data_IF_703494532071
#
_entry.id   IF_703494532071
#
_cell.length_a   1.000
_cell.length_b   1.000
_cell.length_c   1.000
_cell.angle_alpha   90.00
_cell.angle_beta   90.00
_cell.angle_gamma   90.00
#
_symmetry.space_group_name_H-M   'P 1'
#
loop_
_entity.id
_entity.type
_entity.pdbx_description
1 polymer ?
#
# COMPACT_ATOMS: atom_id res chain seq x y z
N UNK A 1 9.78 14.59 7.82
CA UNK A 1 9.03 14.33 7.25
C UNK A 1 9.47 14.84 5.96
N UNK A 2 8.98 14.20 4.86
CA UNK A 2 9.72 14.06 3.21
C UNK A 2 9.11 13.59 2.28
N UNK A 3 8.32 14.53 1.80
CA UNK A 3 7.51 14.23 0.55
C UNK A 3 8.09 14.09 -1.20
N UNK A 4 7.77 13.26 -1.90
CA UNK A 4 8.32 13.09 -3.18
C UNK A 4 7.12 12.44 -3.74
N UNK A 5 7.55 12.11 -5.39
CA UNK A 5 6.71 11.14 -6.27
C UNK A 5 7.87 9.80 -6.61
N UNK A 6 7.26 8.65 -6.72
CA UNK A 6 8.19 7.97 -7.53
C UNK A 6 6.82 6.90 -8.44
N UNK A 7 7.57 7.56 -9.71
CA UNK A 7 6.64 6.87 -10.65
C UNK A 7 4.91 7.66 -11.23
N UNK A 8 5.11 8.91 -10.72
CA UNK A 8 3.95 9.53 -11.07
C UNK A 8 2.78 9.42 -9.54
N UNK A 9 3.01 8.60 -8.43
CA UNK A 9 2.53 8.67 -6.99
C UNK A 9 3.15 9.30 -6.20
N UNK A 10 2.43 9.86 -5.04
CA UNK A 10 3.01 10.61 -4.63
C UNK A 10 3.50 9.43 -3.26
N UNK A 11 4.44 10.31 -2.65
CA UNK A 11 4.94 9.56 -1.70
C UNK A 11 5.09 10.26 -0.09
N UNK A 12 4.90 9.86 1.18
CA UNK A 12 4.80 11.01 2.32
C UNK A 12 6.06 10.30 3.02
N UNK A 13 6.70 10.36 3.77
CA UNK A 13 7.64 9.33 4.52
C UNK A 13 8.00 10.06 5.84
N UNK A 14 7.33 9.61 6.93
CA UNK A 14 7.91 10.26 8.39
C UNK A 14 8.64 9.51 8.90
N UNK A 15 10.07 10.22 9.48
CA UNK A 15 10.76 9.27 10.29
C UNK A 15 10.02 9.52 12.02
N UNK A 16 9.72 8.74 12.72
CA UNK A 16 9.66 9.25 14.00
C UNK A 16 10.44 8.02 14.51
N UNK A 17 10.95 9.05 16.18
CA UNK A 17 12.26 8.09 17.10
C UNK A 17 11.54 8.38 18.42
N UNK A 18 11.06 8.06 19.16
CA UNK A 18 10.47 8.15 20.26
C UNK A 18 12.04 7.81 21.44
N UNK A 19 11.52 8.56 22.76
CA UNK A 19 12.07 8.40 23.78
C UNK A 19 12.17 7.12 24.58
N UNK A 20 13.16 6.64 25.22
CA UNK A 20 13.06 4.87 26.07
C UNK A 20 12.16 4.99 27.41
N UNK A 21 11.84 6.13 27.36
CA UNK A 21 10.92 6.62 28.55
C UNK A 21 9.56 7.20 28.32
N UNK A 22 8.24 6.74 28.47
CA UNK A 22 6.69 6.97 27.82
C UNK A 22 7.03 6.87 26.44
N UNK A 23 7.41 5.92 25.91
CA UNK A 23 7.38 5.94 24.11
C UNK A 23 5.91 5.73 23.40
N UNK A 24 5.71 4.87 24.35
CA UNK A 24 3.97 4.12 23.41
C UNK A 24 2.65 5.91 24.00
N UNK A 25 3.00 6.71 24.91
CA UNK A 25 2.33 8.03 25.14
C UNK A 25 2.64 8.85 24.12
N UNK A 26 4.19 9.27 24.20
CA UNK A 26 4.50 10.19 22.78
C UNK A 26 4.85 10.06 21.47
N UNK A 27 4.45 8.32 20.95
CA UNK A 27 4.08 7.99 19.79
C UNK A 27 2.81 8.25 19.64
N UNK A 28 1.89 7.98 20.55
CA UNK A 28 0.34 8.53 20.32
C UNK A 28 0.11 9.42 20.05
N UNK A 29 0.94 10.44 21.26
CA UNK A 29 0.74 12.29 20.85
C UNK A 29 1.03 12.90 19.45
N UNK A 30 1.96 12.15 18.93
CA UNK A 30 3.09 12.95 17.67
C UNK A 30 2.03 11.92 16.47
N UNK A 31 1.51 10.86 16.73
CA UNK A 31 0.43 10.53 15.58
C UNK A 31 -0.81 11.25 16.00
N UNK A 32 -1.55 11.87 16.72
CA UNK A 32 -2.77 12.41 16.99
C UNK A 32 -2.63 13.73 16.35
N UNK A 33 -1.46 14.26 16.74
CA UNK A 33 -0.65 15.66 16.26
C UNK A 33 -0.43 15.76 14.92
N UNK A 34 -0.36 14.49 13.74
CA UNK A 34 0.14 14.30 12.41
C UNK A 34 -1.37 14.03 11.49
N UNK A 35 -2.36 13.36 12.56
CA UNK A 35 -3.38 12.76 11.71
C UNK A 35 -3.79 13.32 10.88
N UNK A 36 -3.82 14.53 10.33
CA UNK A 36 -4.62 15.27 9.22
C UNK A 36 -4.02 14.90 8.08
N UNK A 37 -2.33 15.05 8.53
CA UNK A 37 -1.07 14.38 6.97
C UNK A 37 -1.07 13.07 6.58
N UNK A 38 -1.60 11.93 7.79
CA UNK A 38 -1.62 10.56 7.34
C UNK A 38 -2.84 10.04 6.11
N UNK A 39 -2.16 9.61 5.37
CA UNK A 39 -3.23 8.91 4.01
C UNK A 39 -2.62 7.96 3.75
N UNK A 40 -3.21 7.76 2.45
CA UNK A 40 -3.04 5.83 1.99
C UNK A 40 -1.68 5.90 0.99
N UNK A 41 -0.54 7.35 0.88
CA UNK A 41 0.52 7.45 0.70
C UNK A 41 1.90 7.71 1.83
N UNK A 42 0.86 7.56 3.07
CA UNK A 42 2.30 7.92 4.02
C UNK A 42 2.92 6.68 4.40
N UNK A 43 4.16 6.90 4.86
CA UNK A 43 4.76 5.62 5.65
C UNK A 43 5.32 6.38 6.49
N UNK A 44 5.36 5.52 7.72
CA UNK A 44 5.86 6.27 9.28
C UNK A 44 6.66 5.19 9.06
N UNK A 45 8.26 5.34 9.54
CA UNK A 45 9.30 4.72 9.74
C UNK A 45 9.71 5.02 11.00
N UNK A 46 10.56 4.27 11.68
CA UNK A 46 11.72 4.67 13.22
C UNK A 46 11.88 4.11 14.16
N UNK A 47 12.93 4.23 15.01
CA UNK A 47 12.47 3.77 16.27
C UNK A 47 11.53 4.35 17.19
N UNK A 48 10.68 3.31 17.58
CA UNK A 48 9.25 3.40 18.05
C UNK A 48 9.84 3.66 19.44
N UNK A 49 10.48 2.90 19.69
CA UNK A 49 11.21 2.44 21.52
C UNK A 49 10.04 1.82 22.13
N UNK A 50 8.95 0.97 21.28
CA UNK A 50 8.12 0.30 22.00
C UNK A 50 7.23 -0.96 21.53
N UNK A 51 6.69 -1.72 21.81
CA UNK A 51 6.86 -2.81 21.18
C UNK A 51 4.72 -3.02 21.17
N UNK A 52 4.68 -3.45 20.16
CA UNK A 52 2.85 -3.40 19.49
C UNK A 52 2.54 -4.37 20.26
N UNK A 53 3.12 -5.78 19.65
CA UNK A 53 2.68 -7.19 20.03
C UNK A 53 3.68 -7.97 21.11
N UNK A 54 3.21 -9.05 21.68
CA UNK A 54 3.69 -9.66 22.62
C UNK A 54 4.94 -10.36 22.02
N UNK A 55 5.18 -10.82 21.00
CA UNK A 55 5.90 -11.10 19.88
C UNK A 55 7.01 -10.25 19.42
N UNK A 56 6.90 -9.14 19.37
CA UNK A 56 7.89 -7.92 19.51
C UNK A 56 8.91 -8.04 20.42
N UNK A 57 8.88 -9.23 21.78
CA UNK A 57 9.82 -9.37 22.67
C UNK A 57 10.23 -11.13 22.59
N UNK A 58 11.13 -11.64 23.21
CA UNK A 58 11.59 -12.93 22.89
C UNK A 58 11.75 -13.29 24.67
N UNK A 59 11.16 -12.82 25.11
CA UNK A 59 10.63 -12.91 26.71
C UNK A 59 9.39 -12.57 27.24
N UNK A 60 8.58 -13.84 27.29
CA UNK A 60 7.05 -13.55 27.73
C UNK A 60 6.98 -12.51 28.80
N UNK A 61 5.90 -11.64 28.28
CA UNK A 61 5.54 -10.64 28.94
C UNK A 61 3.77 -9.88 28.43
N UNK A 62 3.21 -9.56 29.34
CA UNK A 62 1.71 -9.11 29.03
C UNK A 62 2.33 -7.73 28.33
N UNK A 63 1.60 -7.52 27.36
CA UNK A 63 1.23 -5.98 26.87
C UNK A 63 0.52 -5.07 27.75
N UNK A 64 2.19 -3.90 28.11
CA UNK A 64 1.26 -3.10 29.22
C UNK A 64 0.05 -2.15 28.37
N UNK A 65 -1.07 -1.32 29.83
CA UNK A 65 -2.24 -0.64 29.50
C UNK A 65 -1.88 0.18 28.07
N UNK A 66 -0.40 0.96 28.13
CA UNK A 66 0.24 1.82 27.14
C UNK A 66 0.30 1.52 25.63
N UNK A 67 0.41 0.37 25.73
CA UNK A 67 0.48 -0.25 24.53
C UNK A 67 -0.63 -0.74 24.27
N UNK A 68 -1.26 -1.02 24.43
CA UNK A 68 -2.75 -1.06 24.36
C UNK A 68 -3.62 0.22 23.80
N UNK A 69 -3.61 1.29 24.53
CA UNK A 69 -3.80 2.84 24.25
C UNK A 69 -3.40 3.23 22.64
N UNK A 70 -2.30 2.68 22.53
CA UNK A 70 -1.29 3.26 21.11
C UNK A 70 -1.76 2.30 19.78
N UNK A 71 -2.08 1.04 20.42
CA UNK A 71 -2.84 -0.09 19.23
C UNK A 71 -3.99 0.29 19.06
N UNK A 72 -4.86 0.94 20.09
CA UNK A 72 -6.21 1.55 19.85
C UNK A 72 -6.05 2.94 18.54
N UNK A 73 -5.16 3.20 19.47
CA UNK A 73 -5.05 4.76 18.07
C UNK A 73 -4.36 4.02 16.77
N UNK A 74 -3.55 3.16 16.63
CA UNK A 74 -2.91 2.99 15.25
C UNK A 74 -4.46 2.17 14.49
N UNK A 75 -5.37 1.67 15.38
CA UNK A 75 -6.54 1.06 14.66
C UNK A 75 -7.35 2.21 14.09
N UNK A 76 -7.86 3.52 15.22
CA UNK A 76 -8.63 5.01 14.96
C UNK A 76 -8.00 4.95 13.71
N UNK A 77 -6.75 5.29 12.91
CA UNK A 77 -5.91 5.89 12.19
C UNK A 77 -5.91 4.91 11.03
N UNK A 78 -6.52 4.01 10.50
CA UNK A 78 -6.61 2.75 9.98
C UNK A 78 -5.07 2.27 9.52
N UNK A 79 -4.10 2.61 10.70
CA UNK A 79 -2.53 2.32 10.68
C UNK A 79 -2.02 0.65 10.97
N UNK A 80 -1.23 0.42 10.21
CA UNK A 80 -0.82 -1.39 10.58
C UNK A 80 0.49 -1.47 10.13
N UNK A 81 1.40 -2.18 11.29
CA UNK A 81 2.53 -2.21 11.16
C UNK A 81 3.02 -3.26 9.61
N UNK A 82 3.61 -2.88 8.98
CA UNK A 82 3.86 -3.46 7.54
C UNK A 82 4.64 -5.05 7.77
N UNK A 83 5.76 -4.88 8.72
CA UNK A 83 6.45 -6.01 9.03
C UNK A 83 5.78 -7.14 9.95
N UNK A 84 4.62 -7.34 10.80
CA UNK A 84 3.45 -7.85 11.18
C UNK A 84 2.77 -7.99 10.56
N UNK A 85 2.02 -7.54 9.54
CA UNK A 85 1.28 -7.26 8.21
C UNK A 85 1.71 -9.09 7.69
N UNK A 86 3.06 -9.17 6.74
CA UNK A 86 3.63 -10.07 6.45
C UNK A 86 3.87 -11.56 6.73
N UNK A 87 4.39 -11.40 8.64
CA UNK A 87 4.98 -11.65 9.39
C UNK A 87 4.31 -11.87 10.50
N UNK A 88 2.86 -12.13 10.49
CA UNK A 88 2.16 -12.42 11.87
C UNK A 88 2.93 -13.30 13.04
N UNK A 89 3.07 -14.38 12.97
CA UNK A 89 3.89 -15.15 13.79
C UNK A 89 5.42 -15.41 13.73
N UNK A 90 6.27 -14.58 13.50
CA UNK A 90 7.38 -14.51 13.52
C UNK A 90 7.88 -13.79 14.62
N UNK A 91 8.99 -14.52 15.14
CA UNK A 91 9.97 -13.63 16.49
C UNK A 91 11.01 -13.11 16.21
N UNK A 92 10.94 -12.56 15.16
CA UNK A 92 12.60 -11.55 14.45
C UNK A 92 12.51 -10.00 15.36
N UNK A 93 13.55 -9.82 15.75
CA UNK A 93 13.89 -8.88 16.38
C UNK A 93 15.24 -7.47 15.40
N UNK A 94 15.05 -6.30 16.04
CA UNK A 94 15.64 -5.03 15.81
C UNK A 94 16.87 -5.21 16.68
N UNK A 95 16.49 -5.16 17.69
CA UNK A 95 17.47 -4.51 18.94
C UNK A 95 18.02 -5.57 20.25
N UNK A 96 19.12 -5.68 20.38
CA UNK A 96 19.57 -6.53 21.49
C UNK A 96 19.74 -5.44 22.49
N UNK A 97 19.02 -6.03 24.22
CA UNK A 97 19.62 -4.78 24.98
C UNK A 97 20.52 -5.98 25.87
N UNK A 98 21.48 -5.53 26.25
CA UNK A 98 22.67 -6.23 26.93
C UNK A 98 22.11 -6.50 27.92
N UNK A 99 21.52 -5.23 28.56
CA UNK A 99 21.15 -5.18 30.01
C UNK A 99 20.31 -6.02 30.62
N UNK A 100 19.42 -6.41 29.74
CA UNK A 100 18.09 -7.09 30.05
C UNK A 100 18.61 -8.64 29.54
N UNK A 101 19.35 -8.65 28.65
CA UNK A 101 19.83 -10.15 28.03
C UNK A 101 18.39 -10.25 26.90
N UNK A 102 17.99 -9.41 26.51
CA UNK A 102 16.63 -9.86 25.66
C UNK A 102 16.68 -9.32 24.18
N UNK A 103 15.86 -9.45 23.67
CA UNK A 103 15.64 -9.32 22.10
C UNK A 103 14.47 -8.55 22.20
N UNK A 104 14.56 -7.37 21.40
CA UNK A 104 13.52 -6.72 21.23
C UNK A 104 13.49 -6.07 19.50
N UNK A 105 11.66 -6.10 19.26
CA UNK A 105 11.71 -5.03 17.96
C UNK A 105 11.03 -3.66 18.18
N UNK A 106 11.75 -2.78 17.86
CA UNK A 106 11.06 -1.60 18.44
C UNK A 106 11.43 -0.42 17.28
N UNK A 107 12.14 -0.88 16.07
CA UNK A 107 12.13 -0.49 14.89
C UNK A 107 10.61 -0.79 13.96
N UNK A 108 9.66 -0.33 13.34
CA UNK A 108 8.47 -0.13 12.91
C UNK A 108 8.34 0.53 11.62
N UNK A 109 7.87 0.16 10.48
CA UNK A 109 6.94 0.85 9.37
C UNK A 109 5.73 0.71 9.41
N UNK A 110 4.83 1.56 9.68
CA UNK A 110 3.61 1.79 9.49
C UNK A 110 3.23 2.63 7.94
N UNK A 111 1.89 2.00 8.01
CA UNK A 111 1.11 2.83 6.94
C UNK A 111 -0.37 2.17 7.06
N UNK A 112 -0.68 3.01 5.80
CA UNK A 112 -2.33 2.98 6.02
C UNK A 112 -2.84 1.63 5.59
N UNK A 113 -3.77 0.93 6.37
CA UNK A 113 -4.04 -0.47 5.99
C UNK A 113 -4.89 -0.61 4.28
N UNK A 114 -5.38 -0.03 3.86
CA UNK A 114 -5.75 0.23 2.48
C UNK A 114 -4.50 0.32 1.46
N UNK A 115 -2.84 0.46 1.62
CA UNK A 115 -2.09 0.54 1.33
C UNK A 115 -1.00 -0.89 0.74
N UNK A 116 -1.62 -2.16 1.85
CA UNK A 116 -1.09 -2.96 2.52
C UNK A 116 -0.49 -3.38 0.83
N UNK A 117 -1.56 -3.47 -0.42
CA UNK A 117 -1.45 -3.88 -1.52
C UNK A 117 0.04 -3.46 -2.59
N UNK A 118 0.32 -2.37 -2.40
CA UNK A 118 1.12 -1.69 -2.61
C UNK A 118 2.76 -2.11 -2.10
N UNK A 119 2.71 -2.98 -1.28
CA UNK A 119 4.15 -3.62 -0.35
C UNK A 119 4.30 -4.56 -1.27
N UNK A 120 5.21 -5.31 -1.26
CA UNK A 120 5.52 -7.20 -1.90
C UNK A 120 6.37 -7.51 -0.49
N UNK A 121 7.14 -6.83 0.07
CA UNK A 121 8.13 -7.79 1.10
C UNK A 121 8.23 -6.45 2.20
N UNK A 122 8.67 -7.31 3.20
CA UNK A 122 9.37 -6.53 4.00
C UNK A 122 10.16 -7.45 5.05
N UNK A 123 11.73 -7.19 4.98
CA UNK A 123 12.46 -7.57 5.99
C UNK A 123 13.20 -7.62 7.12
N UNK A 124 13.60 -7.67 7.92
CA UNK A 124 14.97 -7.29 8.93
C UNK A 124 15.99 -7.99 8.37
N UNK A 125 17.24 -6.86 8.10
CA UNK A 125 18.41 -6.81 8.09
C UNK A 125 19.15 -6.76 8.52
N UNK A 126 20.18 -8.15 9.19
CA UNK A 126 20.89 -8.02 10.58
C UNK A 126 22.28 -6.83 10.08
N UNK A 127 22.43 -6.19 10.91
CA UNK A 127 23.60 -5.11 10.84
C UNK A 127 24.78 -5.82 12.13
N UNK A 128 25.98 -5.68 11.47
CA UNK A 128 27.35 -5.89 12.11
C UNK A 128 27.45 -4.95 12.74
N UNK A 129 27.71 -3.70 12.28
CA UNK A 129 28.07 -2.58 12.96
C UNK A 129 27.51 -1.58 13.87
N UNK A 130 26.24 -1.96 14.20
CA UNK A 130 25.41 -1.16 15.06
C UNK A 130 24.68 -2.37 15.71
N UNK A 131 23.55 -1.86 16.86
CA UNK A 131 23.48 -2.55 17.98
C UNK A 131 21.53 -2.94 17.72
N UNK A 132 21.33 -2.37 16.28
CA UNK A 132 20.38 -2.35 15.93
C UNK A 132 19.74 -3.01 14.39
N UNK A 133 19.52 -3.96 14.06
CA UNK A 133 18.86 -4.27 13.12
C UNK A 133 17.90 -3.70 12.10
N UNK A 134 18.05 -3.61 10.33
CA UNK A 134 17.51 -2.03 9.61
C UNK A 134 16.21 -3.44 8.89
N UNK A 135 15.30 -2.89 9.12
CA UNK A 135 13.90 -3.02 8.05
C UNK A 135 13.85 -2.60 6.57
N UNK A 136 14.09 -3.32 5.69
CA UNK A 136 13.56 -3.23 4.29
C UNK A 136 12.51 -3.33 3.90
N UNK A 137 11.70 -2.51 3.20
CA UNK A 137 10.65 -2.77 2.83
C UNK A 137 10.53 -2.70 1.02
N UNK A 138 9.94 -3.34 0.63
CA UNK A 138 9.77 -3.45 -1.04
C UNK A 138 8.56 -3.00 -1.39
N UNK A 139 8.92 -1.75 -2.39
CA UNK A 139 7.31 -1.38 -2.57
C UNK A 139 6.96 -1.34 -4.18
N UNK A 140 6.00 -1.87 -4.54
CA UNK A 140 5.60 -2.12 -6.02
C UNK A 140 5.06 -1.10 -6.29
N UNK A 141 5.67 0.36 -6.83
CA UNK A 141 5.14 0.99 -8.05
C UNK A 141 5.10 0.73 -9.65
N UNK A 142 4.55 -0.48 -9.47
CA UNK A 142 4.01 -0.86 -11.22
C UNK A 142 3.19 -0.23 -11.52
N UNK A 143 3.36 0.80 -12.23
CA UNK A 143 1.87 1.46 -12.42
C UNK A 143 1.01 0.38 -13.36
N UNK A 144 -0.10 0.41 -12.82
CA UNK A 144 -1.14 -0.10 -12.85
C UNK A 144 -1.45 0.21 -14.40
N UNK A 145 -1.23 -0.24 -15.25
CA UNK A 145 -1.69 -0.56 -16.95
C UNK A 145 -3.06 -0.07 -16.69
N UNK A 146 -3.06 0.97 -16.59
CA UNK A 146 -4.89 1.63 -16.99
C UNK A 146 -5.02 1.12 -18.30
N UNK A 147 -5.72 -0.28 -18.22
CA UNK A 147 -6.44 -1.37 -18.64
C UNK A 147 -7.63 0.04 -19.26
N UNK A 148 -6.85 0.34 -20.26
CA UNK A 148 -7.86 1.46 -21.11
C UNK A 148 -8.97 0.55 -21.39
N UNK A 149 -10.02 -0.12 -20.43
CA UNK A 149 -11.10 -0.83 -20.89
C UNK A 149 -11.28 0.29 -22.33
N UNK A 150 -10.85 -0.57 -23.47
CA UNK A 150 -11.06 0.02 -24.81
C UNK A 150 -12.78 0.13 -24.35
N UNK A 151 -13.70 0.66 -24.14
CA UNK A 151 -15.43 1.16 -23.89
C UNK A 151 -15.42 0.89 -25.62
N UNK A 152 -14.53 1.26 -26.22
CA UNK A 152 -15.34 1.27 -27.76
C UNK A 152 -14.90 0.51 -28.69
N UNK A 153 -14.86 -0.95 -27.77
CA UNK A 153 -14.53 -1.95 -28.65
C UNK A 153 -16.08 -3.17 -28.31
N UNK A 154 -16.32 -2.99 -29.58
CA UNK A 154 -17.63 -2.98 -29.48
C UNK A 154 -17.67 -4.74 -30.10
N UNK A 155 -18.02 -5.50 -29.52
CA UNK A 155 -18.05 -7.01 -29.91
C UNK A 155 -19.15 -7.57 -29.87
N UNK A 156 -19.32 -7.86 -31.77
CA UNK A 156 -20.69 -8.36 -32.01
C UNK A 156 -20.47 -9.59 -31.54
N UNK A 157 -22.17 -9.95 -30.96
CA UNK A 157 -22.40 -11.19 -30.71
C UNK A 157 -22.21 -12.61 -31.72
N UNK A 158 -21.25 -13.60 -31.97
CA UNK A 158 -21.50 -14.17 -32.85
C UNK A 158 -23.00 -15.37 -32.85
N UNK A 159 -23.39 -15.18 -32.22
CA UNK A 159 -24.63 -15.68 -31.88
C UNK A 159 -25.78 -15.39 -32.89
N UNK A 160 -25.47 -14.37 -32.81
CA UNK A 160 -26.39 -12.87 -33.35
C UNK A 160 -26.35 -13.43 -35.26
N UNK A 161 -25.05 -13.39 -35.38
CA UNK A 161 -24.50 -14.31 -36.85
C UNK A 161 -25.07 -15.25 -37.59
N UNK A 162 -25.38 -16.23 -36.57
CA UNK A 162 -26.28 -17.50 -37.03
C UNK A 162 -27.67 -17.45 -37.07
N UNK A 163 -28.02 -16.24 -36.89
CA UNK A 163 -29.84 -15.78 -37.41
C UNK A 163 -29.25 -15.08 -38.66
N UNK A 164 -29.85 -15.40 -39.74
CA UNK A 164 -30.18 -15.69 -41.33
C UNK A 164 -30.96 -13.65 -41.22
N UNK A 165 -31.83 -13.73 -40.80
CA UNK A 165 -32.68 -12.74 -40.71
C UNK A 165 -32.06 -11.40 -40.14
N UNK A 166 -31.11 -11.47 -38.96
CA UNK A 166 -30.23 -10.62 -38.58
C UNK A 166 -29.17 -10.30 -39.34
N UNK A 167 -28.25 -11.37 -39.57
CA UNK A 167 -27.19 -11.41 -40.79
C UNK A 167 -27.91 -10.26 -42.00
N UNK A 168 -28.99 -10.27 -42.36
CA UNK A 168 -29.92 -9.93 -44.02
C UNK A 168 -29.70 -8.24 -43.23
N UNK A 169 -29.97 -8.01 -42.51
CA UNK A 169 -30.25 -6.60 -41.51
C UNK A 169 -29.17 -6.09 -41.69
N UNK A 170 -28.28 -6.54 -41.15
CA UNK A 170 -27.07 -6.19 -40.63
C UNK A 170 -25.93 -5.69 -42.29
N UNK A 171 -25.93 -6.52 -42.83
CA UNK A 171 -25.74 -6.23 -44.38
C UNK A 171 -26.76 -5.26 -45.19
N UNK A 172 -27.75 -5.46 -44.57
CA UNK A 172 -28.20 -3.99 -45.79
C UNK A 172 -27.92 -2.52 -45.04
N UNK A 173 -27.49 -2.73 -44.02
CA UNK A 173 -27.15 -1.44 -42.60
C UNK A 173 -25.51 -0.55 -43.38
N UNK A 174 -24.91 -2.13 -43.60
CA UNK A 174 -23.56 -1.57 -43.61
C UNK A 174 -23.77 -1.27 -45.36
N UNK A 175 -24.17 -2.24 -45.86
CA UNK A 175 -24.37 -1.37 -47.59
C UNK A 175 -24.91 0.07 -47.28
N UNK A 176 -25.90 0.69 -46.85
CA UNK A 176 -26.23 2.04 -47.07
C UNK A 176 -25.26 3.13 -46.03
N UNK A 177 -23.98 2.48 -44.85
CA UNK A 177 -23.07 3.19 -44.89
C UNK A 177 -22.32 3.17 -45.74
N UNK A 178 -21.99 2.00 -46.57
CA UNK A 178 -20.93 2.32 -47.19
C UNK A 178 -21.46 3.40 -48.80
N UNK A 179 -22.56 3.03 -49.10
CA UNK A 179 -22.91 4.39 -50.51
C UNK A 179 -23.12 5.93 -49.68
N UNK A 180 -23.40 5.58 -48.53
CA UNK A 180 -23.50 7.52 -47.71
C UNK A 180 -21.84 8.02 -48.02
N UNK A 181 -21.22 7.21 -46.84
CA UNK A 181 -19.43 7.50 -47.17
C UNK A 181 -18.76 7.79 -48.39
N UNK A 182 -19.09 7.10 -49.51
CA UNK A 182 -18.45 7.36 -50.79
C UNK A 182 -19.13 8.65 -51.36
N UNK A 183 -20.25 8.96 -50.81
CA UNK A 183 -20.95 10.14 -51.05
C UNK A 183 -20.40 11.45 -51.15
N UNK A 184 -20.19 11.37 -49.42
CA UNK A 184 -19.11 12.64 -48.64
C UNK A 184 -18.12 12.52 -49.34
N UNK A 185 -17.42 11.78 -49.74
CA UNK A 185 -15.71 11.46 -49.98
C UNK A 185 -15.43 12.10 -51.56
N UNK A 186 -16.93 12.30 -52.08
CA UNK A 186 -16.66 12.52 -53.98
C UNK A 186 -17.58 14.47 -53.68
N UNK A 187 -17.59 15.08 -52.71
CA UNK A 187 -18.48 15.89 -52.09
C UNK A 187 -16.91 17.26 -52.04
N UNK A 188 -15.99 16.07 -51.02
CA UNK A 188 -14.73 17.22 -50.75
C UNK A 188 -13.46 17.37 -51.83
N UNK A 189 -13.63 16.36 -52.99
CA UNK A 189 -12.98 16.49 -54.24
C UNK A 189 -13.63 17.67 -55.49
N UNK A 190 -14.37 18.71 -55.15
CA UNK A 190 -14.72 19.53 -55.83
C UNK A 190 -14.57 21.02 -55.59
#
# INVERSE_FOLDING_TARGET
>A
MIEGSIQEENITIINMYAPNIGASQYIRLMLTTIKGEINSNTIIVGDFNTLFTPTDRSSNQIVNKETQVLNDTLDQLDLIDTYRAFHPKTTHFTFFSSAYGTLFRTNHILHHKSSLGKFLKSEIISSIFYDHNSIRLHINYRKKKKTIKNTNKWRLNNMLLKNKQTTEEINKEMKICLETNDNENTRQNL
#
